data_IF_188304103329
#
_entry.id   IF_188304103329
#
_cell.length_a   1.000
_cell.length_b   1.000
_cell.length_c   1.000
_cell.angle_alpha   90.00
_cell.angle_beta   90.00
_cell.angle_gamma   90.00
#
_symmetry.space_group_name_H-M   'P 1'
#
loop_
_entity.id
_entity.type
_entity.pdbx_description
1 polymer ?
#
# COMPACT_ATOMS: atom_id res chain seq x y z
N UNK A 1 2.40 -6.68 -12.07
CA UNK A 1 2.65 -6.71 -10.61
C UNK A 1 2.49 -8.36 -10.34
N UNK A 2 2.26 -8.76 -9.35
CA UNK A 2 1.83 -10.17 -8.82
C UNK A 2 1.21 -11.17 -9.64
N UNK A 3 2.36 -11.85 -9.87
CA UNK A 3 2.00 -12.88 -10.85
C UNK A 3 1.04 -13.64 -10.58
N UNK A 4 0.61 -14.04 -9.20
CA UNK A 4 -0.13 -14.90 -8.79
C UNK A 4 -1.73 -14.18 -8.12
N UNK A 5 -1.99 -13.40 -8.79
CA UNK A 5 -3.05 -12.32 -7.93
C UNK A 5 -3.78 -11.29 -9.28
N UNK A 6 -4.61 -11.53 -9.41
CA UNK A 6 -5.22 -10.09 -10.40
C UNK A 6 -5.68 -9.42 -9.36
N UNK A 7 -5.73 -8.15 -9.80
CA UNK A 7 -6.69 -6.49 -9.12
C UNK A 7 -8.25 -7.13 -8.72
N UNK A 8 -9.03 -7.99 -9.78
CA UNK A 8 -10.05 -8.68 -9.37
C UNK A 8 -10.41 -9.99 -8.48
N UNK A 9 -9.11 -10.09 -8.09
CA UNK A 9 -9.10 -11.55 -7.09
C UNK A 9 -9.19 -10.19 -5.76
N UNK A 10 -7.81 -9.31 -5.26
CA UNK A 10 -7.58 -8.48 -4.39
C UNK A 10 -8.87 -7.53 -4.13
N UNK A 11 -9.99 -7.07 -4.44
CA UNK A 11 -10.77 -6.21 -4.55
C UNK A 11 -12.09 -7.47 -4.07
N UNK A 12 -12.11 -8.62 -4.15
CA UNK A 12 -13.29 -8.94 -4.37
C UNK A 12 -14.07 -8.72 -3.06
N UNK A 13 -15.58 -9.38 -3.00
CA UNK A 13 -15.98 -9.33 -1.84
C UNK A 13 -15.39 -10.25 -1.02
N UNK A 14 -14.95 -10.93 -0.66
CA UNK A 14 -14.04 -12.05 0.25
C UNK A 14 -13.43 -11.54 0.90
N UNK A 15 -12.86 -10.24 0.63
CA UNK A 15 -11.87 -9.91 1.72
C UNK A 15 -12.58 -9.20 3.03
N UNK A 16 -13.63 -9.33 3.00
CA UNK A 16 -14.67 -9.38 4.05
C UNK A 16 -14.79 -10.22 4.72
N UNK A 17 -14.81 -11.60 4.11
CA UNK A 17 -15.60 -12.98 4.22
C UNK A 17 -14.46 -13.86 5.54
N UNK A 18 -13.55 -13.31 6.01
CA UNK A 18 -12.12 -13.74 6.22
C UNK A 18 -13.04 -14.19 7.96
N UNK A 19 -12.48 -15.00 8.84
CA UNK A 19 -12.76 -14.96 10.04
C UNK A 19 -12.15 -13.96 11.02
N UNK A 20 -11.66 -13.69 10.69
CA UNK A 20 -10.71 -12.38 11.31
C UNK A 20 -9.91 -11.09 10.52
N UNK A 21 -9.60 -10.47 11.40
CA UNK A 21 -8.46 -9.25 10.94
C UNK A 21 -7.80 -9.03 12.09
N UNK A 22 -6.60 -8.99 11.95
CA UNK A 22 -5.94 -8.10 13.22
C UNK A 22 -5.30 -6.94 12.21
N UNK A 23 -5.98 -5.84 12.12
CA UNK A 23 -5.62 -4.44 11.85
C UNK A 23 -3.94 -4.34 12.17
N UNK A 24 -2.97 -3.77 11.72
CA UNK A 24 -1.91 -3.45 12.12
C UNK A 24 -1.16 -1.77 11.33
N UNK A 25 -2.69 -1.09 10.90
CA UNK A 25 -1.91 0.04 9.71
C UNK A 25 -1.13 1.14 10.78
N UNK A 26 -1.79 1.38 12.29
CA UNK A 26 -0.87 2.12 12.97
C UNK A 26 0.32 1.77 12.94
N UNK A 27 0.75 0.47 12.95
CA UNK A 27 2.28 0.03 13.83
C UNK A 27 2.68 0.16 12.07
N UNK A 28 2.21 -0.17 11.44
CA UNK A 28 3.04 0.09 9.53
C UNK A 28 2.84 1.37 9.25
N UNK A 29 2.24 2.20 9.38
CA UNK A 29 2.37 3.96 9.42
C UNK A 29 3.73 4.25 10.19
N UNK A 30 3.82 3.64 11.75
CA UNK A 30 4.52 3.71 12.42
C UNK A 30 6.29 3.28 11.43
N UNK A 31 6.32 1.89 11.01
CA UNK A 31 7.26 1.09 10.73
C UNK A 31 8.18 1.94 9.53
N UNK A 32 7.20 2.33 9.11
CA UNK A 32 7.75 3.11 7.87
C UNK A 32 8.41 4.35 7.61
N UNK A 33 7.34 5.16 9.12
CA UNK A 33 8.39 6.23 9.62
C UNK A 33 9.41 6.00 10.13
N UNK A 34 9.96 5.09 10.88
CA UNK A 34 11.10 5.12 11.85
C UNK A 34 11.84 4.33 10.55
N UNK A 35 11.49 3.38 9.54
CA UNK A 35 12.52 3.50 8.34
C UNK A 35 13.11 4.48 7.54
N UNK A 36 12.30 4.92 7.45
CA UNK A 36 12.37 6.73 6.78
C UNK A 36 12.39 8.17 6.96
N UNK A 37 12.06 8.19 7.77
CA UNK A 37 12.31 9.65 8.88
C UNK A 37 13.15 9.77 9.68
N UNK A 38 13.99 8.56 9.84
CA UNK A 38 15.20 9.19 10.49
C UNK A 38 16.35 9.52 9.56
N UNK A 39 17.27 10.92 10.60
CA UNK A 39 17.94 11.81 9.65
C UNK A 39 18.92 11.56 8.82
N UNK A 40 19.26 10.38 8.48
CA UNK A 40 20.33 9.67 7.63
C UNK A 40 19.07 9.19 6.61
N UNK A 41 18.57 8.57 7.03
CA UNK A 41 17.18 7.70 5.96
C UNK A 41 16.94 8.98 4.81
N UNK A 42 16.30 10.10 5.47
CA UNK A 42 16.14 11.75 4.94
C UNK A 42 16.95 12.04 4.46
N UNK A 43 17.96 11.70 4.44
CA UNK A 43 19.25 12.43 3.81
C UNK A 43 19.91 11.78 2.61
N UNK A 44 19.36 10.08 2.96
CA UNK A 44 19.53 9.64 1.22
C UNK A 44 18.35 9.25 0.36
N UNK A 45 17.25 9.71 1.03
CA UNK A 45 16.04 9.61 0.18
C UNK A 45 16.08 10.83 -0.46
N UNK A 46 16.69 12.17 0.02
CA UNK A 46 16.27 13.69 -0.57
C UNK A 46 17.19 13.43 -2.01
N UNK A 47 18.40 12.60 -1.55
CA UNK A 47 19.28 12.60 -3.08
C UNK A 47 18.56 11.28 -3.70
N UNK A 48 17.89 10.47 -3.61
CA UNK A 48 17.48 9.07 -4.15
C UNK A 48 16.56 9.64 -5.77
N UNK A 49 17.25 9.14 -6.71
CA UNK A 49 16.72 8.68 -8.03
C UNK A 49 15.47 7.61 -8.12
N UNK A 50 14.83 7.75 -9.12
CA UNK A 50 13.68 6.83 -9.52
C UNK A 50 13.81 5.27 -8.88
N UNK A 51 15.08 4.88 -9.84
CA UNK A 51 15.97 3.68 -9.52
C UNK A 51 15.37 3.08 -8.03
N UNK A 52 16.25 4.15 -7.05
CA UNK A 52 16.55 3.82 -5.53
C UNK A 52 15.30 3.46 -5.08
N UNK A 53 14.25 4.86 -5.18
CA UNK A 53 12.81 4.91 -4.73
C UNK A 53 11.69 3.57 -4.99
N UNK A 54 12.15 2.86 -6.35
CA UNK A 54 11.67 2.40 -7.11
C UNK A 54 11.67 0.77 -6.27
N UNK A 55 13.06 0.39 -5.97
CA UNK A 55 13.77 -0.73 -5.19
C UNK A 55 13.04 -0.92 -3.80
N UNK A 56 13.36 1.00 -3.27
CA UNK A 56 12.76 0.24 -1.67
C UNK A 56 11.24 0.07 -1.50
N UNK A 57 10.37 1.09 -2.46
CA UNK A 57 8.72 0.65 -2.42
C UNK A 57 8.75 -1.01 -3.18
N UNK A 58 9.57 -1.94 -3.99
CA UNK A 58 9.54 -3.25 -4.31
C UNK A 58 10.44 -3.99 -2.77
N UNK A 59 11.19 -3.39 -2.69
CA UNK A 59 11.40 -4.16 -1.75
C UNK A 59 10.33 -4.21 -0.39
N UNK A 60 9.89 -3.61 0.04
CA UNK A 60 8.59 -3.41 1.04
C UNK A 60 7.56 -4.26 1.01
N UNK A 61 7.33 -4.16 -0.43
CA UNK A 61 6.25 -4.65 -1.19
C UNK A 61 6.64 -6.51 -1.03
N UNK A 62 7.92 -6.38 -1.30
CA UNK A 62 8.24 -7.89 -1.56
C UNK A 62 8.90 -9.22 -0.32
N UNK A 63 9.29 -8.38 0.55
CA UNK A 63 9.44 -8.72 1.83
C UNK A 63 8.04 -9.29 2.58
N UNK A 64 7.14 -8.58 2.09
CA UNK A 64 5.84 -8.89 2.62
C UNK A 64 4.64 -9.53 1.16
N UNK A 65 5.29 -9.99 0.48
CA UNK A 65 4.44 -10.37 -1.02
C UNK A 65 3.11 -10.82 -0.85
N UNK A 66 3.20 -11.88 -0.02
CA UNK A 66 1.84 -12.79 0.62
C UNK A 66 0.64 -11.95 1.15
N UNK A 67 0.87 -10.89 1.81
CA UNK A 67 0.04 -9.55 2.43
C UNK A 67 -0.42 -8.61 1.14
N UNK A 68 0.72 -8.40 0.56
CA UNK A 68 -0.06 -7.11 -0.71
C UNK A 68 -0.59 -7.98 -2.13
N UNK A 69 -0.03 -9.33 -2.08
CA UNK A 69 -0.65 -9.98 -3.53
C UNK A 69 -1.15 -11.47 -3.47
N UNK A 70 -1.58 -11.61 -2.34
CA UNK A 70 -2.65 -12.74 -2.11
C UNK A 70 -4.13 -12.15 -1.58
N UNK A 71 -5.07 -12.67 -1.69
CA UNK A 71 -6.49 -12.84 -1.21
C UNK A 71 -6.33 -12.94 0.25
N UNK A 72 -6.38 -11.70 0.65
CA UNK A 72 -6.22 -11.35 2.30
C UNK A 72 -6.87 -10.25 3.30
N UNK A 73 -7.86 -10.15 4.61
CA UNK A 73 -8.19 -9.59 4.70
C UNK A 73 -7.65 -7.94 5.03
N UNK A 74 -5.89 -7.76 4.80
CA UNK A 74 -4.76 -7.23 5.27
C UNK A 74 -4.62 -6.53 4.12
N UNK A 75 -5.09 -6.82 2.69
CA UNK A 75 -4.90 -6.06 1.61
C UNK A 75 -4.94 -4.44 1.74
N UNK A 76 -6.22 -4.21 2.06
CA UNK A 76 -6.75 -2.74 1.79
C UNK A 76 -5.93 -1.37 3.03
N UNK A 77 -5.96 -2.40 4.50
CA UNK A 77 -5.27 -1.30 5.30
C UNK A 77 -3.40 -1.08 4.44
N UNK A 78 -3.07 -2.57 4.07
CA UNK A 78 -1.70 -2.28 3.60
C UNK A 78 -1.61 -1.33 2.31
N UNK A 79 -2.00 -1.80 1.44
CA UNK A 79 -2.19 -0.50 0.79
C UNK A 79 -2.47 0.54 0.44
N UNK A 80 -2.89 0.87 1.62
CA UNK A 80 -3.40 2.49 2.00
C UNK A 80 -1.95 2.93 2.55
N UNK A 81 -1.14 2.11 3.29
CA UNK A 81 -0.57 2.83 4.31
C UNK A 81 0.75 2.89 2.88
N UNK A 82 1.65 1.98 2.43
CA UNK A 82 2.26 2.01 1.22
C UNK A 82 1.97 3.31 0.20
N UNK A 83 0.81 3.62 -0.17
CA UNK A 83 0.34 4.46 -1.08
C UNK A 83 0.48 5.96 -0.39
N UNK A 84 -0.09 6.09 1.07
CA UNK A 84 0.08 7.05 1.89
C UNK A 84 1.90 7.64 1.56
N UNK A 85 2.74 6.35 2.19
CA UNK A 85 3.63 6.45 1.97
C UNK A 85 4.56 6.84 0.48
N UNK A 86 4.17 6.34 -0.72
CA UNK A 86 3.93 6.80 -2.08
C UNK A 86 4.22 8.18 -2.46
N UNK A 87 3.06 8.85 -1.91
CA UNK A 87 2.24 9.97 -2.38
C UNK A 87 3.71 11.26 -1.18
N UNK A 88 4.12 10.51 -0.09
CA UNK A 88 4.90 11.30 0.49
C UNK A 88 6.36 11.53 0.32
N UNK A 89 6.53 11.05 -1.04
CA UNK A 89 7.84 10.61 -1.24
C UNK A 89 7.87 11.41 -2.60
N UNK A 90 6.46 11.85 -3.28
CA UNK A 90 6.07 11.91 -4.09
C UNK A 90 6.89 11.38 -5.67
N UNK A 91 6.35 10.15 -5.09
CA UNK A 91 7.11 9.13 -6.34
C UNK A 91 6.36 7.91 -6.34
N UNK A 92 6.16 7.77 -8.01
CA UNK A 92 4.63 6.68 -7.94
C UNK A 92 4.91 6.02 -9.79
N UNK A 93 5.48 4.76 -9.41
CA UNK A 93 5.31 3.73 -10.45
C UNK A 93 3.89 3.33 -10.85
N UNK A 94 3.96 3.59 -12.20
CA UNK A 94 2.65 3.44 -12.95
C UNK A 94 2.43 2.18 -12.95
N UNK A 95 2.37 0.82 -12.36
CA UNK A 95 2.11 0.05 -12.30
C UNK A 95 1.54 -0.28 -10.83
N UNK A 96 2.18 0.19 -9.87
CA UNK A 96 2.11 0.27 -8.38
C UNK A 96 0.64 0.91 -8.07
N UNK A 97 0.57 2.48 -8.98
CA UNK A 97 -0.30 3.42 -9.38
C UNK A 97 -1.62 2.65 -9.36
N UNK A 98 -1.80 1.94 -10.48
CA UNK A 98 -3.16 1.49 -11.05
C UNK A 98 -3.58 0.34 -10.07
N UNK A 99 -2.72 -0.21 -9.19
CA UNK A 99 -3.17 -1.23 -8.45
C UNK A 99 -4.00 -0.86 -7.25
N UNK A 100 -2.92 0.37 -6.58
CA UNK A 100 -3.44 1.29 -5.39
C UNK A 100 -4.75 1.68 -5.43
N UNK A 101 -4.78 2.24 -6.71
CA UNK A 101 -6.46 3.15 -7.42
C UNK A 101 -7.40 1.90 -7.29
N UNK A 102 -7.39 0.92 -7.95
CA UNK A 102 -7.98 -0.14 -7.85
C UNK A 102 -7.99 -0.89 -6.66
N UNK A 103 -7.74 -0.64 -5.32
CA UNK A 103 -7.89 -1.47 -4.14
C UNK A 103 -8.33 -0.33 -3.30
N UNK A 104 -7.74 0.83 -3.40
CA UNK A 104 -7.99 1.73 -2.62
C UNK A 104 -10.11 2.22 -2.58
N UNK A 105 -9.85 2.15 -4.34
CA UNK A 105 -11.15 2.72 -4.62
C UNK A 105 -12.56 1.84 -4.23
N UNK A 106 -12.23 0.81 -3.92
CA UNK A 106 -12.80 -0.55 -3.54
C UNK A 106 -12.65 -0.97 -2.03
N UNK A 107 -11.83 -0.21 -1.15
CA UNK A 107 -12.25 -0.40 -0.24
C UNK A 107 -13.43 0.36 0.87
N UNK A 108 -13.96 -0.26 1.06
CA UNK A 108 -15.40 0.34 1.70
C UNK A 108 -15.13 0.26 3.34
N UNK A 109 -14.89 0.96 4.35
CA UNK A 109 -13.99 1.03 5.82
C UNK A 109 -14.82 0.62 6.14
N UNK A 110 -16.49 1.65 5.87
CA UNK A 110 -17.66 0.95 6.74
C UNK A 110 -18.14 -0.18 6.68
N UNK A 111 -17.69 -0.87 5.65
CA UNK A 111 -18.22 -2.46 5.97
C UNK A 111 -17.09 -3.68 6.18
N UNK A 112 -15.65 -2.52 6.12
CA UNK A 112 -14.13 -3.70 7.11
C UNK A 112 -14.89 -3.40 8.53
N UNK A 113 -15.30 -2.00 8.94
CA UNK A 113 -15.39 -2.03 10.12
C UNK A 113 -16.91 -2.61 11.21
N UNK A 114 -17.60 -3.26 10.19
CA UNK A 114 -18.54 -3.99 10.74
C UNK A 114 -18.07 -5.47 10.66
N UNK A 115 -17.07 -6.02 9.61
CA UNK A 115 -16.63 -7.31 9.50
C UNK A 115 -15.46 -7.30 10.89
N UNK A 116 -15.01 -7.00 10.85
CA UNK A 116 -13.68 -6.45 11.56
C UNK A 116 -13.42 -6.36 13.15
N UNK A 117 -14.61 -5.11 13.45
CA UNK A 117 -14.64 -4.58 14.85
C UNK A 117 -13.02 -3.86 15.03
N UNK A 118 -12.52 -3.26 14.13
CA UNK A 118 -11.60 -2.13 14.10
C UNK A 118 -11.17 -2.09 16.04
N UNK A 119 -10.37 -1.87 16.13
CA UNK A 119 -9.92 -0.80 16.99
C UNK A 119 -10.30 0.21 16.65
N UNK A 120 -10.74 1.41 17.95
CA UNK A 120 -11.34 2.66 16.95
C UNK A 120 -10.25 4.10 16.28
N UNK A 121 -8.86 3.66 17.34
CA UNK A 121 -7.69 4.47 16.62
C UNK A 121 -7.09 4.10 15.66
N UNK A 122 -7.53 2.95 15.01
CA UNK A 122 -6.81 1.82 13.71
C UNK A 122 -7.76 2.65 12.66
N UNK A 123 -9.45 2.36 13.09
CA UNK A 123 -10.77 2.87 12.17
C UNK A 123 -10.37 4.46 11.78
N UNK A 124 -9.91 4.96 13.21
CA UNK A 124 -10.27 6.89 13.15
C UNK A 124 -9.07 7.01 11.99
N UNK A 125 -8.07 6.56 12.24
CA UNK A 125 -6.47 6.60 11.15
C UNK A 125 -6.87 6.33 9.89
N UNK A 126 -7.50 5.25 9.49
CA UNK A 126 -8.30 5.17 7.84
C UNK A 126 -8.84 5.93 8.14
N UNK A 127 -10.11 6.07 8.15
CA UNK A 127 -11.25 7.17 7.76
C UNK A 127 -10.84 8.39 7.54
N UNK A 128 -9.56 8.46 8.33
CA UNK A 128 -9.02 10.12 8.33
C UNK A 128 -8.23 10.20 6.60
N UNK A 129 -7.50 9.54 6.56
CA UNK A 129 -6.26 8.74 5.42
C UNK A 129 -6.60 8.55 4.15
N UNK A 130 -7.57 7.38 4.40
CA UNK A 130 -8.71 6.98 3.07
C UNK A 130 -8.87 7.80 2.13
N UNK A 131 -9.38 9.24 2.24
CA UNK A 131 -9.77 10.04 1.26
C UNK A 131 -9.06 11.09 1.05
N UNK A 132 -7.63 11.43 1.58
CA UNK A 132 -7.10 12.01 1.29
C UNK A 132 -5.52 11.08 0.35
N UNK A 133 -5.69 10.14 0.44
CA UNK A 133 -4.83 9.05 0.03
C UNK A 133 -5.33 8.89 -1.76
N UNK A 134 -6.70 8.44 -1.70
CA UNK A 134 -7.52 8.50 -2.61
C UNK A 134 -7.36 9.85 -3.72
N UNK A 135 -7.59 11.14 -3.25
CA UNK A 135 -7.29 12.40 -3.86
C UNK A 135 -6.33 11.94 -4.34
N UNK A 136 -5.09 12.17 -2.75
CA UNK A 136 -3.71 12.25 -3.85
C UNK A 136 -3.56 11.55 -5.05
N UNK A 137 -3.76 9.79 -5.23
CA UNK A 137 -3.74 9.28 -6.47
C UNK A 137 -4.22 9.43 -7.18
N UNK A 138 -5.50 10.49 -7.25
CA UNK A 138 -6.24 10.78 -8.73
C UNK A 138 -5.67 11.60 -8.79
N UNK A 139 -5.21 13.42 -8.11
CA UNK A 139 -4.47 14.23 -8.47
C UNK A 139 -2.93 14.17 -9.22
N UNK A 140 -2.76 12.88 -8.97
CA UNK A 140 -0.82 12.40 -9.07
C UNK A 140 -0.62 12.66 -10.66
N UNK A 141 0.02 13.58 -10.69
CA UNK A 141 0.47 14.30 -12.46
C UNK A 141 0.80 13.08 -13.24
N UNK A 142 0.07 12.46 -14.33
CA UNK A 142 0.72 11.47 -15.30
C UNK A 142 2.33 11.58 -15.58
N UNK A 143 2.43 12.49 -16.03
CA UNK A 143 4.01 12.70 -16.45
C UNK A 143 5.20 12.67 -15.33
N UNK A 144 4.79 12.56 -14.20
CA UNK A 144 5.57 12.50 -12.98
C UNK A 144 5.59 10.86 -12.24
N UNK A 145 5.04 10.22 -13.38
CA UNK A 145 5.17 8.54 -13.04
C UNK A 145 6.17 8.12 -13.18
N UNK A 146 7.00 6.95 -12.17
CA UNK A 146 8.57 6.52 -12.53
C UNK A 146 7.47 5.60 -13.31
N UNK A 147 9.33 5.06 -13.73
CA UNK A 147 9.47 3.48 -14.47
C UNK A 147 8.51 2.24 -13.51
N UNK A 148 7.84 1.63 -14.01
CA UNK A 148 6.84 0.29 -13.67
C UNK A 148 7.88 -0.35 -12.70
N UNK A 149 7.24 -0.30 -11.62
CA UNK A 149 8.29 -1.91 -10.46
C UNK A 149 8.60 -2.75 -11.24
N UNK A 150 9.42 -3.51 -10.89
CA UNK A 150 9.87 -4.98 -11.55
C UNK A 150 8.80 -6.29 -11.06
N UNK A 151 8.20 -6.83 -12.21
CA UNK A 151 7.18 -7.89 -12.18
C UNK A 151 7.46 -8.98 -12.37
N UNK A 152 8.98 -9.29 -12.27
CA UNK A 152 9.67 -11.09 -13.03
C UNK A 152 10.10 -11.59 -11.28
N UNK A 153 10.65 -10.24 -10.07
CA UNK A 153 11.32 -11.27 -9.05
C UNK A 153 9.90 -10.68 -7.57
N UNK A 154 9.15 -10.82 -8.02
CA UNK A 154 8.50 -11.26 -6.42
C UNK A 154 8.72 -12.37 -5.62
N UNK A 155 8.33 -12.51 -4.62
CA UNK A 155 9.33 -13.55 -3.35
C UNK A 155 8.48 -15.07 -3.63
N UNK A 156 8.52 -15.37 -4.97
CA UNK A 156 8.38 -16.50 -5.50
C UNK A 156 10.01 -17.31 -5.02
N UNK A 157 10.20 -17.67 -3.78
CA UNK A 157 11.27 -18.44 -3.46
C UNK A 157 10.30 -19.57 -2.99
N UNK A 158 10.73 -20.80 -3.73
CA UNK A 158 9.62 -21.98 -3.57
C UNK A 158 10.56 -22.24 -1.55
#
# INVERSE_FOLDING_TARGET
MFPNASIEELTSEEVYAYVDCKSVYLALLQYYSDLYDYPRAKAVLAEADADMLNDHLWWIMNEAWKEYGTLNPAVPYRWLAIAKHALHWNHMPSNFHRWAMAILEKFDLERYQAAYHLPEAEYAAMKQDLPIVLEGLRQFPPEKFAPPLDEENWGLTD
#
